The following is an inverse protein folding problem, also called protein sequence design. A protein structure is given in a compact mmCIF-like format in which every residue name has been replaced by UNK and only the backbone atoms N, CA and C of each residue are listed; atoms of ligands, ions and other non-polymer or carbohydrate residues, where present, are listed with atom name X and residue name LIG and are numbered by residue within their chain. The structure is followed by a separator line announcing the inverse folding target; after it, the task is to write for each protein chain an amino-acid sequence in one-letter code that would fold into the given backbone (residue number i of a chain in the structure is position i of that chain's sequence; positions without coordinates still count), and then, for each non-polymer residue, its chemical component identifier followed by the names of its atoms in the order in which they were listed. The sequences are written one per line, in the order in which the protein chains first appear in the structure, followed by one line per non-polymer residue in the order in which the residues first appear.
data_IF_585957820538
#
_entry.id   IF_585957820538
#
_cell.length_a   1.000
_cell.length_b   1.000
_cell.length_c   1.000
_cell.angle_alpha   90.00
_cell.angle_beta   90.00
_cell.angle_gamma   90.00
#
_symmetry.space_group_name_H-M   'P 1'
#
loop_
_entity.id
_entity.type
_entity.pdbx_description
1 polymer ?
#
# COMPACT_ATOMS: atom_id res chain seq x y z
N UNK A 1 9.20 -33.08 -2.25
CA UNK A 1 9.12 -32.18 -3.49
C UNK A 1 7.83 -32.64 -4.56
N UNK A 2 7.19 -31.60 -5.42
CA UNK A 2 6.02 -31.43 -6.42
C UNK A 2 5.25 -31.47 -5.53
N UNK A 3 4.28 -30.19 -5.26
CA UNK A 3 4.03 -29.10 -6.94
C UNK A 3 2.76 -28.78 -6.99
N UNK A 4 1.86 -29.36 -6.10
CA UNK A 4 0.58 -28.55 -5.71
C UNK A 4 0.90 -27.27 -5.45
N UNK A 5 1.72 -27.17 -4.09
CA UNK A 5 1.60 -25.90 -3.14
C UNK A 5 2.19 -24.72 -3.69
N UNK A 6 3.07 -24.51 -4.95
CA UNK A 6 3.25 -23.08 -5.62
C UNK A 6 2.44 -23.42 -6.74
N UNK A 7 1.56 -24.77 -7.30
CA UNK A 7 0.57 -24.45 -8.41
C UNK A 7 -0.54 -23.73 -7.38
N UNK A 8 -1.01 -23.74 -6.10
CA UNK A 8 -1.65 -23.02 -5.55
C UNK A 8 -1.14 -21.39 -5.26
N UNK A 9 -0.03 -21.47 -4.62
CA UNK A 9 0.29 -19.91 -4.12
C UNK A 9 0.34 -19.16 -5.38
N UNK A 10 0.71 -20.18 -6.60
CA UNK A 10 0.33 -19.01 -7.81
C UNK A 10 -1.47 -19.22 -8.21
N UNK A 11 -1.98 -20.11 -8.16
CA UNK A 11 -2.90 -20.77 -9.37
C UNK A 11 -3.17 -20.14 -10.12
N UNK A 12 -2.23 -19.25 -10.88
CA UNK A 12 -2.21 -18.43 -12.30
C UNK A 12 -1.72 -16.90 -11.59
N UNK A 13 -1.64 -16.01 -10.61
CA UNK A 13 -1.56 -14.92 -10.68
C UNK A 13 -2.55 -14.55 -10.98
N UNK A 14 -3.46 -15.33 -10.88
CA UNK A 14 -4.47 -15.56 -11.49
C UNK A 14 -4.91 -16.38 -13.16
N UNK A 15 -5.66 -17.46 -13.26
CA UNK A 15 -5.99 -17.40 -14.78
C UNK A 15 -6.68 -16.18 -15.79
N UNK A 16 -5.52 -15.31 -15.16
CA UNK A 16 -6.31 -14.29 -16.31
C UNK A 16 -5.15 -13.05 -16.77
N UNK A 17 -4.02 -13.93 -17.26
CA UNK A 17 -4.34 -13.94 -18.22
C UNK A 17 -4.85 -14.37 -19.60
N UNK A 18 -6.35 -14.27 -19.65
CA UNK A 18 -7.43 -14.36 -20.17
C UNK A 18 -7.54 -14.45 -21.41
N UNK A 19 -6.65 -13.98 -22.21
CA UNK A 19 -6.10 -14.92 -23.36
C UNK A 19 -4.87 -14.31 -24.01
N UNK A 20 -3.41 -13.86 -23.62
CA UNK A 20 -2.32 -14.07 -24.64
C UNK A 20 -1.49 -13.78 -22.96
N UNK A 21 -1.06 -13.96 -21.97
CA UNK A 21 0.42 -14.23 -21.75
C UNK A 21 0.35 -15.80 -21.41
N UNK A 22 1.05 -16.58 -21.73
CA UNK A 22 1.55 -18.32 -22.51
C UNK A 22 2.77 -18.40 -21.32
N UNK A 23 3.76 -17.49 -20.76
CA UNK A 23 4.87 -17.69 -20.67
C UNK A 23 5.32 -17.49 -18.91
N UNK A 24 4.47 -17.59 -18.05
CA UNK A 24 5.24 -17.60 -16.23
C UNK A 24 4.32 -19.24 -16.23
N UNK A 25 5.57 -19.28 -15.37
CA UNK A 25 5.49 -21.09 -15.32
C UNK A 25 5.57 -20.52 -13.62
N UNK A 26 4.98 -21.52 -12.70
CA UNK A 26 5.07 -21.89 -11.46
C UNK A 26 6.23 -21.88 -10.75
N UNK A 27 7.62 -22.87 -11.54
CA UNK A 27 8.57 -22.46 -10.69
C UNK A 27 9.48 -21.36 -10.69
N UNK A 28 8.98 -20.48 -11.99
CA UNK A 28 9.41 -18.99 -11.71
C UNK A 28 9.01 -18.32 -10.86
N UNK A 29 7.52 -18.33 -10.10
CA UNK A 29 7.18 -18.09 -9.15
C UNK A 29 7.81 -18.23 -7.80
N UNK A 30 8.37 -19.05 -7.66
CA UNK A 30 9.12 -20.20 -6.42
C UNK A 30 10.24 -19.92 -6.57
N UNK A 31 10.98 -19.18 -7.69
CA UNK A 31 11.97 -18.50 -7.65
C UNK A 31 11.90 -17.17 -7.55
N UNK A 32 11.10 -16.52 -7.34
CA UNK A 32 10.86 -15.26 -6.62
C UNK A 32 10.62 -15.60 -5.62
N UNK A 33 10.07 -15.86 -4.87
CA UNK A 33 10.14 -16.44 -3.18
C UNK A 33 11.55 -16.50 -3.22
N UNK A 34 11.96 -17.91 -3.57
CA UNK A 34 13.55 -17.69 -3.47
C UNK A 34 14.43 -17.00 -3.11
N UNK A 35 14.56 -16.09 -4.34
CA UNK A 35 14.78 -14.72 -4.90
C UNK A 35 15.06 -13.56 -3.85
N UNK A 36 13.24 -13.11 -3.64
CA UNK A 36 13.35 -12.15 -2.76
C UNK A 36 13.82 -12.68 -1.51
N UNK A 37 13.90 -13.78 -0.87
CA UNK A 37 14.43 -14.27 0.48
C UNK A 37 15.77 -14.68 0.53
N UNK A 38 16.66 -14.72 -0.82
CA UNK A 38 18.24 -14.97 -1.08
C UNK A 38 19.03 -13.56 -1.09
N UNK A 39 18.07 -12.69 -1.48
CA UNK A 39 18.28 -11.04 -2.05
C UNK A 39 17.89 -10.36 -0.86
N UNK A 40 17.84 -11.07 0.41
CA UNK A 40 17.05 -9.99 1.53
C UNK A 40 18.15 -9.04 2.31
N UNK A 41 18.62 -8.23 1.67
CA UNK A 41 18.46 -6.83 2.05
C UNK A 41 17.37 -6.21 1.82
N UNK A 42 15.93 -6.72 1.94
CA UNK A 42 15.13 -6.29 1.71
C UNK A 42 14.74 -4.77 2.69
N UNK A 43 15.32 -3.66 2.11
CA UNK A 43 15.56 -2.90 2.83
C UNK A 43 14.72 -2.70 4.55
N UNK A 44 15.59 -3.14 4.85
CA UNK A 44 15.75 -3.26 7.04
C UNK A 44 13.91 -3.23 7.57
N UNK A 45 13.09 -2.87 6.94
CA UNK A 45 11.67 -3.07 7.14
C UNK A 45 10.72 -4.43 7.76
N UNK A 46 11.54 -5.27 6.85
CA UNK A 46 10.67 -6.90 6.43
C UNK A 46 11.76 -7.99 7.28
N UNK A 47 11.69 -8.42 8.55
CA UNK A 47 12.58 -9.87 9.19
C UNK A 47 12.20 -10.80 8.29
N UNK A 48 13.48 -11.56 7.68
CA UNK A 48 13.50 -12.55 6.88
C UNK A 48 12.54 -13.49 7.89
N UNK A 49 12.24 -13.70 9.21
CA UNK A 49 10.89 -14.28 9.52
C UNK A 49 9.66 -13.90 9.40
N UNK A 50 9.52 -12.78 9.38
CA UNK A 50 8.07 -12.01 9.15
C UNK A 50 8.19 -12.29 7.61
N UNK A 51 8.75 -12.63 6.55
CA UNK A 51 8.86 -12.82 5.28
C UNK A 51 8.14 -14.16 5.43
N UNK A 52 8.97 -15.19 6.05
CA UNK A 52 8.69 -16.48 6.34
C UNK A 52 7.62 -16.93 7.10
N UNK A 53 7.09 -16.14 7.71
CA UNK A 53 6.02 -16.35 8.10
C UNK A 53 4.92 -15.69 7.58
N UNK A 54 4.84 -15.27 6.81
CA UNK A 54 4.03 -14.48 5.68
C UNK A 54 3.73 -15.47 5.10
N UNK A 55 5.03 -15.90 4.11
CA UNK A 55 5.00 -17.36 2.87
C UNK A 55 4.11 -18.58 4.04
N UNK A 56 4.77 -19.03 4.88
CA UNK A 56 3.97 -19.72 5.87
C UNK A 56 2.35 -19.78 6.09
N UNK A 57 2.27 -18.71 6.67
CA UNK A 57 0.48 -18.45 6.50
C UNK A 57 -0.33 -18.43 5.25
N UNK A 58 0.38 -17.94 4.39
CA UNK A 58 0.10 -18.62 3.01
C UNK A 58 -0.07 -20.19 2.24
N UNK A 59 1.21 -20.83 3.13
CA UNK A 59 0.98 -22.22 2.61
C UNK A 59 0.46 -23.16 3.44
N UNK A 60 0.11 -22.61 4.62
CA UNK A 60 -0.94 -24.07 5.48
C UNK A 60 -2.01 -23.43 5.26
N UNK A 61 -2.68 -22.29 5.16
CA UNK A 61 -4.01 -22.42 5.40
C UNK A 61 -5.05 -21.88 3.64
N UNK A 62 -4.14 -21.96 2.69
CA UNK A 62 -4.74 -21.83 1.84
C UNK A 62 -5.32 -20.48 1.45
N UNK A 63 -5.57 -20.03 2.42
CA UNK A 63 -6.11 -18.24 2.70
C UNK A 63 -5.26 -17.35 2.73
N UNK A 64 -4.85 -15.95 1.66
CA UNK A 64 -3.99 -15.61 2.07
C UNK A 64 -4.60 -14.99 3.37
N UNK A 65 -3.86 -14.14 4.22
CA UNK A 65 -4.05 -13.11 4.90
C UNK A 65 -4.04 -11.68 4.21
N UNK A 66 -4.76 -11.79 3.28
CA UNK A 66 -4.92 -10.64 2.40
C UNK A 66 -6.28 -10.03 2.76
N UNK A 67 -6.82 -8.96 3.09
CA UNK A 67 -8.07 -8.62 3.63
C UNK A 67 -8.64 -8.70 1.75
N UNK A 68 -8.22 -8.06 0.99
CA UNK A 68 -8.34 -8.11 -0.32
C UNK A 68 -8.92 -9.32 -1.32
N UNK A 69 -9.03 -9.20 -2.04
CA UNK A 69 -9.72 -10.39 -3.14
C UNK A 69 -8.41 -10.47 -4.14
N UNK A 70 -7.80 -11.83 -4.97
CA UNK A 70 -6.95 -11.89 -5.76
C UNK A 70 -7.59 -11.78 -7.02
N UNK A 71 -7.11 -10.11 -7.52
CA UNK A 71 -8.08 -9.85 -8.46
C UNK A 71 -6.76 -9.16 -9.47
N UNK A 72 -6.85 -9.16 -11.28
CA UNK A 72 -6.25 -8.63 -11.70
C UNK A 72 -5.48 -6.73 -11.26
N UNK A 73 -6.47 -6.19 -10.87
CA UNK A 73 -6.11 -5.16 -10.44
C UNK A 73 -5.53 -4.78 -9.36
N UNK A 74 -5.09 -5.78 -8.14
CA UNK A 74 -5.07 -5.67 -6.96
C UNK A 74 -3.57 -6.62 -7.42
N UNK A 75 -3.46 -7.25 -7.92
CA UNK A 75 -2.08 -7.59 -8.72
C UNK A 75 -1.49 -6.75 -9.61
N UNK A 76 -1.76 -5.53 -10.41
CA UNK A 76 -1.24 -4.88 -11.16
C UNK A 76 -0.87 -3.54 -10.12
N UNK A 77 -1.50 -3.24 -8.81
CA UNK A 77 -1.71 -2.51 -7.63
C UNK A 77 -0.33 -3.12 -6.57
N UNK A 78 -0.17 -4.21 -6.55
CA UNK A 78 0.95 -4.97 -5.64
C UNK A 78 2.22 -5.13 -6.39
N UNK A 79 2.01 -5.30 -7.53
CA UNK A 79 3.62 -4.99 -8.64
C UNK A 79 3.47 -3.55 -8.86
N UNK A 80 3.07 -2.56 -8.45
CA UNK A 80 2.94 -1.31 -8.73
C UNK A 80 3.41 -1.18 -10.37
N UNK A 81 2.35 -1.61 -11.08
CA UNK A 81 2.52 -1.52 -12.79
C UNK A 81 1.00 -0.77 -12.74
N UNK A 82 0.82 0.05 -14.03
CA UNK A 82 -0.28 0.65 -14.66
C UNK A 82 -1.49 -1.46 -14.67
N UNK A 83 -2.63 -1.14 -14.49
CA UNK A 83 -3.81 -2.30 -14.82
C UNK A 83 -3.85 -2.95 -16.51
N UNK A 84 -4.00 -2.13 -17.03
CA UNK A 84 -3.55 -2.12 -18.52
C UNK A 84 -1.94 -2.72 -18.88
N UNK A 85 -1.30 -1.85 -18.43
CA UNK A 85 0.47 -2.62 -18.80
C UNK A 85 0.97 -4.23 -17.88
N UNK A 86 0.04 -4.41 -17.22
CA UNK A 86 0.28 -5.48 -15.93
C UNK A 86 0.32 -7.13 -16.75
N UNK A 87 -1.26 -6.96 -18.04
CA UNK A 87 -1.47 -8.19 -18.86
C UNK A 87 0.02 -8.28 -19.98
N UNK A 88 0.82 -7.44 -20.08
CA UNK A 88 2.29 -7.05 -21.16
C UNK A 88 3.53 -7.45 -20.95
N UNK A 89 3.43 -6.88 -19.38
CA UNK A 89 4.62 -7.02 -18.54
C UNK A 89 5.08 -8.19 -18.21
N UNK A 90 6.25 -8.93 -19.11
CA UNK A 90 6.67 -9.97 -18.91
C UNK A 90 7.13 -10.48 -17.29
N UNK A 91 6.75 -11.65 -17.04
CA UNK A 91 7.06 -12.00 -15.74
C UNK A 91 8.70 -11.74 -15.04
N UNK A 92 9.51 -11.97 -15.87
CA UNK A 92 11.14 -11.36 -15.30
C UNK A 92 11.15 -10.10 -14.73
N UNK A 93 10.12 -9.07 -15.48
CA UNK A 93 10.43 -7.74 -15.27
C UNK A 93 9.53 -7.47 -14.05
N UNK A 94 8.74 -8.49 -13.44
CA UNK A 94 8.14 -8.33 -12.24
C UNK A 94 8.65 -8.63 -11.18
N UNK A 95 8.65 -7.62 -10.16
CA UNK A 95 10.27 -7.84 -8.57
C UNK A 95 9.09 -8.03 -8.09
N UNK A 96 9.68 -9.44 -6.96
CA UNK A 96 9.21 -10.24 -6.31
C UNK A 96 9.12 -8.98 -4.90
N UNK A 97 10.08 -8.42 -4.54
CA UNK A 97 10.26 -7.73 -3.44
C UNK A 97 9.51 -6.66 -3.21
N UNK A 98 8.68 -6.08 -4.30
CA UNK A 98 7.46 -5.03 -4.64
C UNK A 98 6.45 -5.84 -4.06
N UNK A 99 6.23 -6.73 -4.40
CA UNK A 99 5.16 -7.30 -4.14
C UNK A 99 5.38 -7.89 -2.52
N UNK A 100 6.15 -8.44 -2.21
CA UNK A 100 6.16 -8.62 -0.78
C UNK A 100 5.96 -7.28 0.35
N UNK A 101 6.91 -6.26 0.20
CA UNK A 101 6.86 -4.49 0.68
C UNK A 101 5.13 -4.52 0.84
N UNK A 102 4.78 -4.59 -0.42
CA UNK A 102 3.15 -4.17 -0.47
C UNK A 102 2.04 -4.74 0.49
N UNK A 103 2.41 -6.41 -0.14
CA UNK A 103 1.52 -7.16 0.74
C UNK A 103 1.58 -6.80 2.54
N UNK A 104 3.31 -7.04 2.63
CA UNK A 104 3.61 -6.58 3.90
C UNK A 104 3.22 -5.40 4.55
N UNK A 105 3.06 -4.26 4.43
CA UNK A 105 2.65 -3.04 4.32
C UNK A 105 1.05 -2.60 4.91
N UNK A 106 0.36 -3.41 3.43
CA UNK A 106 -0.88 -3.58 3.76
C UNK A 106 -1.74 -4.24 4.73
N UNK A 107 -1.09 -5.48 5.23
CA UNK A 107 -1.42 -6.41 6.44
C UNK A 107 -0.76 -5.81 7.52
N UNK A 108 0.05 -4.38 8.05
CA UNK A 108 0.37 -4.12 9.05
C UNK A 108 -0.38 -2.93 8.84
N UNK A 109 -1.07 -2.09 8.11
CA UNK A 109 -1.77 -0.92 8.12
C UNK A 109 -2.98 -1.11 8.44
N UNK A 110 -3.90 -2.46 7.96
CA UNK A 110 -4.94 -3.10 8.27
C UNK A 110 -5.04 -3.49 9.45
N UNK A 111 -4.03 -4.13 10.03
CA UNK A 111 -4.16 -4.53 11.33
C UNK A 111 -4.02 -3.36 12.67
N UNK A 112 -3.14 -2.70 12.22
CA UNK A 112 -2.97 -1.42 13.21
C UNK A 112 -4.47 -0.77 13.74
N UNK A 113 -5.30 -0.25 11.83
CA UNK A 113 -6.28 0.30 11.94
C UNK A 113 -7.57 -0.17 12.47
N UNK A 114 -7.62 -1.70 12.17
CA UNK A 114 -8.21 -2.53 13.22
C UNK A 114 -7.93 -2.62 14.30
N UNK A 115 -7.16 -2.40 15.51
CA UNK A 115 -6.96 -2.46 16.13
C UNK A 115 -6.92 -0.68 17.32
N UNK A 116 -7.36 -0.12 16.50
CA UNK A 116 -7.97 1.28 16.51
C UNK A 116 -9.06 1.33 16.37
N UNK A 117 -10.28 0.64 15.79
CA UNK A 117 -11.56 0.28 15.69
C UNK A 117 -12.08 0.72 14.41
N UNK A 118 -11.11 1.15 13.18
CA UNK A 118 -11.37 1.61 11.87
C UNK A 118 -12.05 0.42 11.67
N UNK A 119 -13.10 0.79 10.36
CA UNK A 119 -13.37 -0.41 9.25
C UNK A 119 -12.53 -0.32 8.42
N UNK A 120 -12.01 -1.38 8.03
CA UNK A 120 -10.70 -1.27 6.59
C UNK A 120 -11.29 -2.21 5.66
N UNK A 121 -11.12 -1.10 4.56
CA UNK A 121 -11.30 -1.87 3.15
C UNK A 121 -9.60 -1.76 2.18
N UNK A 122 -9.70 -2.72 1.11
CA UNK A 122 -8.17 -2.45 0.34
C UNK A 122 -8.17 -2.77 -0.60
N UNK A 123 -7.65 -2.10 -1.19
CA UNK A 123 -8.40 -1.92 -3.17
C UNK A 123 -9.47 -1.26 -3.43
N UNK A 124 -10.15 -0.78 -2.68
CA UNK A 124 -11.35 -0.31 -2.64
C UNK A 124 -11.47 0.92 -3.86
N UNK A 125 -12.40 0.65 -4.37
CA UNK A 125 -12.11 2.01 -5.57
C UNK A 125 -13.40 3.45 -4.71
N UNK A 126 -12.61 4.40 -4.92
CA UNK A 126 -13.39 5.70 -4.66
C UNK A 126 -14.17 6.20 -5.72
N UNK A 127 -15.07 6.67 -6.03
CA UNK A 127 -15.64 7.43 -7.56
C UNK A 127 -15.14 8.98 -7.25
N UNK A 128 -14.27 8.92 -7.66
CA UNK A 128 -14.03 10.66 -8.20
C UNK A 128 -14.37 11.35 -9.12
N UNK A 129 -14.22 12.67 -9.07
CA UNK A 129 -14.90 13.44 -10.20
C UNK A 129 -14.44 13.10 -11.21
N UNK A 130 -15.42 13.35 -12.60
CA UNK A 130 -15.38 12.78 -14.07
C UNK A 130 -15.10 11.98 -14.65
N UNK A 131 -15.32 10.30 -13.30
CA UNK A 131 -15.40 9.23 -13.65
C UNK A 131 -13.76 8.74 -13.70
N UNK A 132 -12.75 9.80 -12.67
CA UNK A 132 -11.48 9.65 -12.10
C UNK A 132 -11.55 8.32 -10.87
N UNK A 133 -11.22 7.22 -11.44
CA UNK A 133 -11.33 5.89 -10.61
C UNK A 133 -9.84 6.07 -9.59
N UNK A 134 -10.47 6.06 -8.40
CA UNK A 134 -8.99 6.08 -7.62
C UNK A 134 -9.04 5.04 -5.85
N UNK A 135 -8.08 4.14 -6.36
CA UNK A 135 -7.56 3.04 -5.80
C UNK A 135 -6.87 2.87 -4.31
N UNK A 136 -7.06 3.53 -3.44
CA UNK A 136 -6.13 3.42 -2.10
C UNK A 136 -6.22 1.69 -1.85
N UNK A 137 -4.49 1.52 -1.39
CA UNK A 137 -4.04 0.45 -1.12
C UNK A 137 -4.64 0.01 -0.03
N UNK A 138 -4.77 1.06 1.24
CA UNK A 138 -5.59 1.05 2.53
C UNK A 138 -6.60 1.95 2.73
N UNK A 139 -7.41 2.01 2.81
CA UNK A 139 -8.89 2.62 3.26
C UNK A 139 -9.20 1.94 4.23
N UNK A 140 -9.37 3.05 5.45
CA UNK A 140 -9.76 3.38 6.90
C UNK A 140 -10.78 4.13 7.23
N UNK A 141 -12.34 3.51 7.88
CA UNK A 141 -13.12 4.51 8.31
C UNK A 141 -13.89 4.49 9.53
N UNK A 142 -13.40 5.64 10.19
CA UNK A 142 -14.15 5.75 11.82
C UNK A 142 -15.02 6.57 11.75
N UNK A 143 -16.12 5.85 12.27
CA UNK A 143 -17.34 6.65 12.87
C UNK A 143 -17.29 6.98 14.18
N UNK A 144 -17.54 8.28 14.48
CA UNK A 144 -17.75 8.85 15.96
C UNK A 144 -19.25 9.55 16.45
N UNK A 145 -19.09 9.90 17.32
CA UNK A 145 -20.27 10.98 18.05
C UNK A 145 -19.80 12.14 17.04
N UNK A 146 -19.32 12.56 16.75
CA UNK A 146 -19.14 14.00 15.80
C UNK A 146 -19.18 13.94 14.40
N UNK A 147 -19.07 12.78 13.50
CA UNK A 147 -19.06 12.61 12.84
C UNK A 147 -17.40 11.38 11.63
N UNK A 148 -17.73 10.88 10.82
CA UNK A 148 -16.63 10.16 10.08
C UNK A 148 -15.20 10.40 9.55
N UNK A 149 -14.42 9.84 10.41
CA UNK A 149 -12.55 10.11 10.15
C UNK A 149 -12.22 9.16 9.01
N UNK A 150 -11.70 9.85 8.02
CA UNK A 150 -11.73 8.42 6.87
C UNK A 150 -9.69 8.54 6.79
N UNK A 151 -9.28 7.02 6.13
CA UNK A 151 -7.53 7.47 5.84
C UNK A 151 -7.46 6.67 4.71
N UNK A 152 -6.62 7.20 4.16
CA UNK A 152 -6.41 6.42 2.46
C UNK A 152 -4.93 6.45 2.53
N UNK A 153 -4.56 5.20 2.54
CA UNK A 153 -3.20 5.05 2.32
C UNK A 153 -2.73 4.84 0.70
N UNK A 154 -2.10 5.53 0.15
CA UNK A 154 -1.01 4.44 -0.89
C UNK A 154 0.79 3.92 -0.69
N UNK A 155 0.79 3.04 -1.47
CA UNK A 155 2.35 2.57 -1.13
C UNK A 155 3.10 3.03 -2.58
N UNK A 156 4.51 3.40 -2.35
CA UNK A 156 5.73 3.25 -3.02
C UNK A 156 6.10 2.58 -2.61
N UNK A 157 6.72 0.93 -3.19
CA UNK A 157 7.18 0.01 -2.80
C UNK A 157 8.51 -0.47 -4.12
N UNK A 158 8.68 0.26 -5.47
CA UNK A 158 9.38 -0.56 -6.60
C UNK A 158 10.58 0.25 -6.19
N UNK A 159 10.81 1.51 -6.11
CA UNK A 159 11.61 2.47 -5.89
C UNK A 159 11.64 3.69 -4.90
N UNK A 160 12.59 4.08 -4.85
CA UNK A 160 12.41 5.72 -3.89
C UNK A 160 11.67 6.89 -4.59
N UNK A 161 10.22 6.91 -4.13
CA UNK A 161 9.68 7.95 -4.78
C UNK A 161 10.23 9.14 -5.46
N UNK A 162 9.79 9.50 -6.47
CA UNK A 162 10.54 10.30 -7.39
C UNK A 162 9.22 11.83 -7.44
N UNK A 163 9.68 12.66 -7.60
CA UNK A 163 8.79 14.04 -7.82
C UNK A 163 7.42 14.08 -8.44
N UNK A 164 7.63 13.29 -9.62
CA UNK A 164 6.69 12.96 -10.54
C UNK A 164 5.64 12.24 -10.42
N UNK A 165 5.98 11.11 -9.62
CA UNK A 165 5.22 10.14 -9.23
C UNK A 165 4.22 10.30 -8.15
N UNK A 166 5.14 10.50 -6.91
CA UNK A 166 4.09 12.04 -5.70
C UNK A 166 3.10 12.38 -6.16
N UNK A 167 3.47 13.37 -7.52
CA UNK A 167 2.74 14.15 -7.89
C UNK A 167 1.28 14.24 -8.37
N UNK A 168 1.86 12.60 -8.80
CA UNK A 168 0.59 11.55 -9.92
C UNK A 168 -0.47 11.32 -8.82
N UNK A 169 -0.11 10.79 -7.68
CA UNK A 169 -0.63 10.63 -6.86
C UNK A 169 -1.57 11.44 -5.81
N UNK A 170 -0.73 12.47 -5.62
CA UNK A 170 -1.51 13.42 -5.32
C UNK A 170 -2.32 13.92 -5.91
N UNK A 171 -2.29 14.44 -7.36
CA UNK A 171 -3.33 14.64 -8.25
C UNK A 171 -4.36 13.88 -8.39
N UNK A 172 -4.41 12.69 -8.32
CA UNK A 172 -5.86 11.89 -8.27
C UNK A 172 -6.45 11.54 -6.84
N UNK A 173 -5.71 11.95 -6.12
CA UNK A 173 -6.29 11.59 -4.76
C UNK A 173 -7.27 13.82 -4.71
N UNK A 174 -6.75 14.54 -5.61
CA UNK A 174 -7.67 16.26 -5.09
C UNK A 174 -8.72 15.90 -5.89
N UNK A 175 -8.37 14.68 -7.61
CA UNK A 175 -9.71 14.60 -8.00
C UNK A 175 -10.87 13.83 -7.22
N UNK A 176 -10.74 13.35 -5.84
CA UNK A 176 -11.40 12.55 -5.01
C UNK A 176 -11.70 13.55 -4.10
N UNK A 177 -11.08 14.21 -3.39
CA UNK A 177 -11.17 14.65 -2.34
C UNK A 177 -12.24 16.27 -2.22
N UNK A 178 -13.40 16.15 -3.48
CA UNK A 178 -13.87 17.07 -3.51
C UNK A 178 -15.13 18.05 -2.72
N UNK A 179 -15.74 18.27 -2.69
CA UNK A 179 -16.63 19.25 -1.78
C UNK A 179 -17.63 18.10 -1.27
N UNK A 180 -17.72 17.21 -2.24
CA UNK A 180 -19.30 16.33 -2.47
C UNK A 180 -18.67 15.13 -2.37
N UNK A 181 -17.59 14.68 -1.84
CA UNK A 181 -17.36 13.67 -1.39
C UNK A 181 -16.86 13.20 -0.14
N UNK A 182 -16.90 12.08 0.39
CA UNK A 182 -16.80 11.61 1.78
C UNK A 182 -15.47 11.97 2.46
N UNK A 183 -14.46 11.76 1.62
CA UNK A 183 -13.06 12.33 2.11
C UNK A 183 -13.01 13.55 1.72
N UNK A 184 -12.90 14.43 3.22
CA UNK A 184 -13.25 15.62 2.78
C UNK A 184 -11.93 16.57 4.46
N UNK A 185 -12.41 17.94 4.65
CA UNK A 185 -11.85 18.70 5.73
C UNK A 185 -11.52 17.43 6.88
N UNK A 186 -9.97 17.43 7.43
CA UNK A 186 -9.89 16.88 8.63
C UNK A 186 -8.78 15.42 8.32
N UNK A 187 -9.82 14.76 7.08
CA UNK A 187 -9.36 13.54 6.40
C UNK A 187 -7.91 13.26 6.40
N UNK A 188 -7.03 12.46 6.08
CA UNK A 188 -6.01 12.33 6.24
C UNK A 188 -5.57 11.06 5.32
N UNK A 189 -4.32 11.54 3.66
CA UNK A 189 -3.88 10.76 3.16
C UNK A 189 -2.47 10.56 3.54
N UNK A 190 -2.14 9.15 3.43
CA UNK A 190 -0.59 8.58 3.74
C UNK A 190 -0.21 8.40 2.60
N UNK A 191 1.08 8.71 2.48
CA UNK A 191 1.71 8.04 1.11
C UNK A 191 3.05 7.40 2.01
N UNK A 192 2.93 5.89 1.89
CA UNK A 192 3.94 5.25 2.84
C UNK A 192 4.88 4.73 2.10
N UNK A 193 6.09 4.40 2.09
CA UNK A 193 7.20 3.88 1.02
C UNK A 193 8.35 3.51 2.15
N UNK A 194 9.29 2.22 1.67
CA UNK A 194 10.08 1.70 2.38
C UNK A 194 11.36 2.57 2.20
N UNK A 195 11.34 3.69 1.60
CA UNK A 195 12.45 4.53 0.94
C UNK A 195 12.83 5.81 1.58
N UNK A 196 13.62 6.74 1.79
CA UNK A 196 13.49 7.77 1.95
C UNK A 196 12.59 8.84 0.93
N UNK A 197 12.16 9.50 0.84
CA UNK A 197 11.58 10.86 -0.03
C UNK A 197 12.67 11.43 -0.63
N UNK A 198 12.46 11.39 -2.05
CA UNK A 198 13.53 12.50 -2.65
C UNK A 198 12.87 14.26 -2.24
N UNK A 199 13.96 14.77 -2.07
CA UNK A 199 13.62 16.38 -1.85
C UNK A 199 12.29 16.99 -2.90
N UNK A 200 12.28 16.54 -3.80
CA UNK A 200 11.38 16.96 -4.78
C UNK A 200 9.82 16.49 -4.40
N UNK A 201 9.84 15.46 -4.21
CA UNK A 201 8.64 14.65 -4.05
C UNK A 201 8.07 15.32 -2.26
N UNK A 202 9.30 15.45 -1.18
CA UNK A 202 9.18 15.91 -0.07
C UNK A 202 8.13 17.51 0.22
N UNK A 203 9.13 18.07 -1.01
CA UNK A 203 8.49 19.29 -1.45
C UNK A 203 7.08 19.30 -2.18
N UNK A 204 6.61 18.16 -2.83
CA UNK A 204 5.31 18.79 -3.42
C UNK A 204 4.14 18.05 -2.42
N UNK A 205 4.67 17.01 -1.44
CA UNK A 205 3.89 16.52 -0.62
C UNK A 205 3.40 17.48 0.45
N UNK A 206 4.33 18.50 0.58
CA UNK A 206 4.35 19.79 1.96
C UNK A 206 3.39 21.01 1.06
N UNK A 207 3.58 21.03 -0.02
CA UNK A 207 2.69 22.41 -1.17
C UNK A 207 0.82 21.67 -1.07
N UNK A 208 0.96 20.36 -1.35
CA UNK A 208 -0.43 19.88 -1.77
C UNK A 208 -1.30 19.72 -0.09
N UNK A 209 -0.56 19.71 1.36
CA UNK A 209 -0.98 19.81 2.19
C UNK A 209 -1.26 21.25 2.91
N UNK A 210 -1.11 22.34 1.92
CA UNK A 210 -0.94 23.83 2.76
C UNK A 210 -2.27 24.09 1.51
N UNK A 211 -2.29 23.43 -0.01
CA UNK A 211 -3.51 23.51 -0.56
C UNK A 211 -4.71 23.28 -0.50
N UNK A 212 -4.71 21.88 0.50
CA UNK A 212 -6.31 20.94 0.26
C UNK A 212 -6.58 21.36 1.60
N UNK A 213 -7.64 20.47 1.56
CA UNK A 213 -8.50 20.41 2.63
C UNK A 213 -8.19 19.33 3.56
N UNK A 214 -7.74 18.37 2.95
CA UNK A 214 -7.26 16.97 3.95
C UNK A 214 -5.63 17.32 4.24
N UNK A 215 -4.87 16.02 5.34
CA UNK A 215 -3.78 16.34 5.35
C UNK A 215 -2.76 15.20 4.79
N UNK A 216 -1.70 15.52 3.84
CA UNK A 216 -0.65 14.51 3.60
C UNK A 216 0.47 14.17 4.57
N UNK A 217 0.47 12.54 4.93
CA UNK A 217 1.06 12.52 5.59
C UNK A 217 2.15 11.67 4.51
N UNK A 218 3.86 12.32 4.24
CA UNK A 218 4.64 11.19 4.39
C UNK A 218 5.22 10.19 5.43
N UNK A 219 4.69 8.91 5.23
CA UNK A 219 5.55 7.91 5.71
C UNK A 219 6.94 7.29 5.34
N UNK A 220 7.89 7.29 5.96
CA UNK A 220 9.71 6.95 5.28
C UNK A 220 9.42 5.97 6.12
N UNK A 221 10.75 5.23 5.81
CA UNK A 221 11.65 4.04 6.33
C UNK A 221 11.55 4.36 7.91
N UNK A 222 12.30 4.72 8.22
CA UNK A 222 12.51 5.63 9.87
C UNK A 222 11.14 5.37 10.50
N UNK A 223 9.62 6.29 9.77
CA UNK A 223 8.71 6.18 10.79
C UNK A 223 7.76 5.18 10.75
N UNK A 224 7.47 4.10 9.57
CA UNK A 224 6.99 2.77 9.26
C UNK A 224 8.28 1.91 10.62
N UNK A 225 9.46 1.50 10.35
CA UNK A 225 9.86 0.84 11.51
C UNK A 225 9.82 1.48 12.91
N UNK A 226 9.80 2.89 13.08
CA UNK A 226 9.29 3.63 14.55
C UNK A 226 8.01 3.09 15.02
N UNK A 227 6.82 3.30 14.45
CA UNK A 227 5.73 2.63 14.56
C UNK A 227 5.47 1.35 14.45
N UNK A 228 6.23 0.05 13.48
CA UNK A 228 6.34 -1.33 14.49
C UNK A 228 6.71 -1.60 15.19
N UNK A 229 7.92 -1.07 16.11
CA UNK A 229 9.04 -1.47 17.26
C UNK A 229 8.60 -0.34 18.49
N UNK A 230 7.32 -0.26 18.50
CA UNK A 230 6.48 0.64 19.29
C UNK A 230 5.57 -0.26 20.23
N UNK A 231 5.74 -0.27 21.90
CA UNK A 231 5.51 -0.90 22.37
C UNK A 231 3.93 -1.51 22.70
N UNK A 232 3.02 -1.00 22.31
CA UNK A 232 1.87 -0.87 22.01
C UNK A 232 0.74 -0.17 20.89
N UNK A 233 -0.23 -0.80 20.65
CA UNK A 233 -1.42 -0.16 19.85
C UNK A 233 -1.12 1.24 20.39
N UNK A 234 -1.75 1.65 21.30
CA UNK A 234 -1.59 2.97 21.65
C UNK A 234 -0.87 3.56 21.55
N UNK A 235 1.08 3.43 21.93
CA UNK A 235 1.79 4.07 21.30
C UNK A 235 1.60 4.64 19.71
N UNK A 236 1.91 3.32 19.09
CA UNK A 236 1.64 3.96 17.37
C UNK A 236 0.46 4.81 17.11
N UNK A 237 -0.54 4.22 17.53
CA UNK A 237 -1.34 5.77 17.26
C UNK A 237 -0.79 7.01 17.97
N UNK A 238 -0.53 7.20 19.00
CA UNK A 238 0.03 8.34 19.53
C UNK A 238 1.12 9.05 18.38
N UNK A 239 1.83 8.40 18.07
CA UNK A 239 2.84 8.27 17.19
C UNK A 239 2.33 8.96 16.00
N UNK A 240 1.27 7.86 14.98
CA UNK A 240 0.78 8.32 13.94
C UNK A 240 0.00 9.74 14.39
N UNK A 241 -0.56 9.72 15.44
CA UNK A 241 -1.50 11.28 15.73
C UNK A 241 -0.43 12.53 15.92
N UNK A 242 0.64 12.43 16.42
CA UNK A 242 2.00 13.02 16.42
C UNK A 242 2.33 13.78 15.13
N UNK A 243 2.26 12.90 13.66
CA UNK A 243 3.05 12.82 12.56
C UNK A 243 1.67 13.56 12.37
N UNK A 244 0.30 13.30 12.10
CA UNK A 244 -0.84 14.40 11.37
C UNK A 244 -0.78 15.47 11.87
N UNK A 245 -0.80 15.56 13.49
CA UNK A 245 -0.87 17.17 14.21
C UNK A 245 0.53 18.06 13.17
N UNK A 246 2.16 17.57 13.13
CA UNK A 246 2.92 18.01 13.01
C UNK A 246 2.83 18.62 11.32
N UNK A 247 2.09 17.51 10.13
CA UNK A 247 1.18 17.83 9.53
C UNK A 247 0.75 18.90 9.07
N UNK A 248 -0.64 19.11 10.39
CA UNK A 248 -1.51 19.82 10.32
C UNK A 248 -0.63 21.45 10.02
N UNK A 249 0.22 21.62 11.36
CA UNK A 249 1.09 22.52 11.92
C UNK A 249 1.87 23.15 10.91
N UNK A 250 2.23 22.31 9.95
CA UNK A 250 3.24 22.74 8.36
C UNK A 250 2.24 23.37 7.04
N UNK A 251 0.64 23.23 7.13
CA UNK A 251 -0.47 23.57 6.84
C UNK A 251 -0.83 25.09 7.17
N UNK A 252 -1.53 25.65 6.39
CA UNK A 252 -2.12 27.24 6.55
C UNK A 252 -2.65 27.38 8.03
N UNK A 253 -1.86 28.27 8.93
CA UNK A 253 -3.15 28.30 10.23
C UNK A 253 -4.36 29.62 9.79
N UNK A 254 -5.08 28.99 10.02
CA UNK A 254 -6.37 29.80 9.70
C UNK A 254 -6.53 29.94 11.49
#
# INVERSE_FOLDING_TARGET
MDATLLQAAMSAIGSAYGKKAADITTDQVKQWFEKATSSVEVSGIVDGAEIEALANSVLRDGTPILDAEVTRKNLARWFEVPQEEFSMTPPEQLEPEVLIRHIYLENQFTSWFNEWGYDVEVGEDLEGLEGIDFTPDVYGKLTTLHGEFEICINFVCDQPPSQYRVRALLETLEAVATDESNFKWGDVYILATPFQFGRGAASSIILQSKEEKYTVIPLEYDDIYNLQNSRDSKTRLVQLMEQVKKAQELGPQR
#
